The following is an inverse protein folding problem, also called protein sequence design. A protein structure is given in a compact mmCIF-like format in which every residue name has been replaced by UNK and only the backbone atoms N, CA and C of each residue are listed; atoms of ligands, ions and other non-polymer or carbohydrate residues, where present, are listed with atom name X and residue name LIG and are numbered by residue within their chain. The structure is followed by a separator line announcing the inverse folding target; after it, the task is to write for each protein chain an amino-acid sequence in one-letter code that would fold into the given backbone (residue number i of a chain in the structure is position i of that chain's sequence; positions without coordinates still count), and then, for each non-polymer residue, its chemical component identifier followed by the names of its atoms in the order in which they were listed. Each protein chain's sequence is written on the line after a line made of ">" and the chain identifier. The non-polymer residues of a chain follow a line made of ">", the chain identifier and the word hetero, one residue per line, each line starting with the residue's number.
data_IF_518914115021
#
_entry.id   IF_518914115021
#
_cell.length_a   1.000
_cell.length_b   1.000
_cell.length_c   1.000
_cell.angle_alpha   90.00
_cell.angle_beta   90.00
_cell.angle_gamma   90.00
#
_symmetry.space_group_name_H-M   'P 1'
#
loop_
_entity.id
_entity.type
_entity.pdbx_description
1 polymer ?
#
# COMPACT_ATOMS: atom_id res chain seq x y z
N UNK A 1 -26.22 10.95 11.32
CA UNK A 1 -26.09 10.03 9.81
C UNK A 1 -25.19 10.34 8.99
N UNK A 2 -24.54 11.48 8.87
CA UNK A 2 -23.80 11.79 7.80
C UNK A 2 -22.74 11.67 8.35
N UNK A 3 -21.89 11.19 9.24
CA UNK A 3 -20.82 10.89 10.31
C UNK A 3 -20.59 9.36 9.61
N UNK A 4 -21.17 8.81 9.48
CA UNK A 4 -21.21 6.64 9.35
C UNK A 4 -21.50 6.83 8.14
N UNK A 5 -21.75 7.57 7.27
CA UNK A 5 -21.18 7.61 5.95
C UNK A 5 -20.43 7.96 5.45
N UNK A 6 -19.56 9.32 5.84
CA UNK A 6 -17.99 9.28 6.29
C UNK A 6 -17.64 8.78 6.44
N UNK A 7 -17.75 7.78 7.49
CA UNK A 7 -16.57 6.95 7.56
C UNK A 7 -17.00 5.46 6.69
N UNK A 8 -17.92 5.36 6.13
CA UNK A 8 -17.79 4.44 5.42
C UNK A 8 -16.63 4.59 4.09
N UNK A 9 -16.64 5.61 3.52
CA UNK A 9 -16.40 6.31 2.40
C UNK A 9 -15.17 6.28 2.78
N UNK A 10 -14.61 6.42 3.99
CA UNK A 10 -13.19 6.35 4.17
C UNK A 10 -12.65 4.72 4.19
N UNK A 11 -13.45 3.79 4.95
CA UNK A 11 -13.24 2.57 4.48
C UNK A 11 -12.93 2.13 3.43
N UNK A 12 -13.82 2.26 2.43
CA UNK A 12 -14.07 1.48 1.15
C UNK A 12 -12.28 2.46 0.61
N UNK A 13 -11.92 3.83 0.74
CA UNK A 13 -10.71 4.00 0.54
C UNK A 13 -9.55 3.79 0.66
N UNK A 14 -9.59 3.05 2.40
CA UNK A 14 -8.63 2.02 2.69
C UNK A 14 -8.43 1.07 1.84
N UNK A 15 -9.65 0.42 1.75
CA UNK A 15 -9.38 -0.97 0.91
C UNK A 15 -8.96 -0.87 -0.82
N UNK A 16 -8.71 0.70 -1.06
CA UNK A 16 -8.30 0.86 -2.70
C UNK A 16 -7.24 1.08 -2.51
N UNK A 17 -6.91 1.71 -1.49
CA UNK A 17 -5.34 2.08 -1.05
C UNK A 17 -4.29 0.86 -0.51
N UNK A 18 -5.31 -0.55 0.09
CA UNK A 18 -4.18 -1.52 0.12
C UNK A 18 -4.14 -2.12 -1.23
N UNK A 19 -5.39 -1.76 -2.02
CA UNK A 19 -5.07 -3.07 -3.28
C UNK A 19 -3.82 -2.18 -4.15
N UNK A 20 -3.87 -1.01 -4.29
CA UNK A 20 -2.60 -0.13 -4.66
C UNK A 20 -1.45 -0.52 -4.32
N UNK A 21 -1.54 -0.53 -2.78
CA UNK A 21 -0.37 -0.81 -2.32
C UNK A 21 0.57 -2.36 -2.01
N UNK A 22 -0.39 -3.58 -2.87
CA UNK A 22 -0.29 -4.61 -2.86
C UNK A 22 0.23 -4.93 -4.13
N UNK A 23 -0.30 -3.74 -5.35
CA UNK A 23 0.28 -3.92 -6.70
C UNK A 23 1.67 -3.08 -7.07
N UNK A 24 2.22 -2.67 -6.22
CA UNK A 24 3.22 -1.95 -5.78
C UNK A 24 4.04 -2.58 -5.21
N UNK A 25 3.77 -3.68 -4.26
CA UNK A 25 4.59 -4.74 -3.60
C UNK A 25 4.93 -5.85 -4.29
N UNK A 26 4.17 -5.95 -5.35
CA UNK A 26 4.41 -6.85 -6.58
C UNK A 26 5.46 -6.57 -7.28
N UNK A 27 4.90 -5.55 -7.83
CA UNK A 27 5.77 -4.63 -8.86
C UNK A 27 7.43 -4.71 -8.29
N UNK A 28 7.37 -4.12 -7.36
CA UNK A 28 8.83 -3.76 -6.56
C UNK A 28 9.65 -5.41 -5.90
N UNK A 29 8.57 -6.69 -6.02
CA UNK A 29 9.42 -7.73 -6.08
C UNK A 29 10.03 -8.69 -7.30
N UNK A 30 9.14 -7.88 -8.24
CA UNK A 30 9.52 -8.70 -9.35
C UNK A 30 10.78 -7.36 -9.84
N UNK A 31 10.69 -6.80 -9.60
CA UNK A 31 11.99 -5.85 -9.83
C UNK A 31 11.83 -5.10 -11.03
N UNK A 32 10.77 -4.64 -11.42
CA UNK A 32 9.93 -3.61 -12.80
C UNK A 32 10.26 -2.34 -11.85
N UNK A 33 9.80 -2.13 -10.69
CA UNK A 33 9.97 -0.96 -9.81
C UNK A 33 10.27 -0.77 -8.53
N UNK A 34 11.05 0.36 -8.14
CA UNK A 34 11.63 0.57 -7.10
C UNK A 34 10.68 1.24 -5.89
N UNK A 35 11.10 0.90 -4.80
CA UNK A 35 10.52 1.73 -3.66
C UNK A 35 10.33 3.00 -3.39
N UNK A 36 11.11 3.54 -3.94
CA UNK A 36 11.43 5.29 -3.91
C UNK A 36 9.98 5.24 -4.75
N UNK A 37 10.01 5.12 -5.70
CA UNK A 37 8.87 5.54 -6.89
C UNK A 37 7.10 5.37 -6.32
N UNK A 38 7.37 4.65 -4.93
CA UNK A 38 5.92 4.64 -4.51
C UNK A 38 5.40 5.96 -4.01
N UNK A 39 3.76 6.24 -4.15
CA UNK A 39 3.57 7.29 -3.76
C UNK A 39 3.74 7.41 -2.38
N UNK A 40 4.06 8.83 -1.75
CA UNK A 40 4.53 9.22 -0.53
C UNK A 40 3.18 8.19 0.53
N UNK A 41 1.90 8.30 0.17
CA UNK A 41 1.21 8.23 0.95
C UNK A 41 0.55 5.95 1.09
N UNK A 42 1.26 5.53 0.12
CA UNK A 42 1.42 4.46 0.21
C UNK A 42 2.57 3.40 0.38
N UNK A 43 3.37 4.67 1.39
CA UNK A 43 5.15 4.06 1.30
C UNK A 43 4.59 2.94 2.17
N UNK A 44 4.14 3.38 3.63
CA UNK A 44 3.98 2.95 4.58
C UNK A 44 3.32 1.41 4.77
N UNK A 45 2.29 1.04 3.84
CA UNK A 45 1.90 -0.11 4.05
C UNK A 45 2.06 -0.87 2.51
N UNK A 46 3.14 -0.38 1.57
CA UNK A 46 3.80 -1.03 0.60
C UNK A 46 5.02 -1.73 1.45
N UNK A 47 5.43 -0.99 2.84
CA UNK A 47 6.49 -1.32 3.40
C UNK A 47 5.87 -2.80 3.78
N UNK A 48 5.08 -2.51 4.77
CA UNK A 48 4.15 -3.29 5.40
C UNK A 48 4.20 -4.87 4.82
N UNK A 49 3.47 -4.98 3.17
CA UNK A 49 3.48 -5.68 2.86
C UNK A 49 4.52 -6.40 2.62
N UNK A 50 5.96 -5.61 2.29
CA UNK A 50 7.04 -6.11 1.48
C UNK A 50 7.87 -7.07 3.14
N UNK A 51 7.61 -6.60 3.86
CA UNK A 51 8.06 -7.13 5.45
C UNK A 51 7.26 -8.65 5.42
N UNK A 52 5.94 -8.12 5.80
CA UNK A 52 5.07 -9.67 5.65
C UNK A 52 5.37 -11.06 4.94
N UNK A 53 5.92 -10.35 3.76
CA UNK A 53 6.50 -11.29 2.20
C UNK A 53 8.11 -11.60 2.65
N UNK A 54 8.54 -11.40 3.67
CA UNK A 54 10.15 -11.53 3.95
C UNK A 54 10.77 -10.96 2.97
N UNK A 55 10.51 -9.84 2.77
CA UNK A 55 11.25 -8.89 1.34
C UNK A 55 11.41 -7.57 1.94
N UNK A 56 11.39 -6.98 3.65
CA UNK A 56 11.38 -6.20 3.87
C UNK A 56 12.88 -5.17 3.19
N UNK A 57 13.90 -5.64 2.84
CA UNK A 57 14.59 -4.99 2.51
C UNK A 57 15.08 -4.71 1.33
N UNK A 58 13.63 -4.67 0.44
CA UNK A 58 13.21 -3.99 -0.66
C UNK A 58 12.39 -2.78 -0.41
N UNK A 59 12.21 -2.54 0.90
CA UNK A 59 11.28 -1.07 1.24
C UNK A 59 12.54 -0.33 1.57
N UNK A 60 13.68 -0.08 1.47
CA UNK A 60 14.30 0.73 1.85
C UNK A 60 15.10 1.88 0.61
#
# INVERSE_FOLDING_TARGET
>A
MITLLTNLLLFLNRKDDFMMAMLWAQQIMLGKKEFKDVPRLLKEQVKEILIDSGMGELAE
#
